data_IF_090309564359
#
_entry.id   IF_090309564359
#
_cell.length_a   1.000
_cell.length_b   1.000
_cell.length_c   1.000
_cell.angle_alpha   90.00
_cell.angle_beta   90.00
_cell.angle_gamma   90.00
#
_symmetry.space_group_name_H-M   'P 1'
#
loop_
_entity.id
_entity.type
_entity.pdbx_description
1 polymer ?
#
# COMPACT_ATOMS: atom_id res chain seq x y z
N UNK A 1 19.33 19.97 14.43
CA UNK A 1 18.20 19.69 13.54
C UNK A 1 18.35 18.60 13.23
N UNK A 2 18.99 17.85 12.21
CA UNK A 2 18.84 16.79 11.47
C UNK A 2 18.75 15.67 12.11
N UNK A 3 19.96 15.44 13.16
CA UNK A 3 19.80 14.18 14.36
C UNK A 3 18.32 14.51 15.01
N UNK A 4 17.45 15.22 15.13
CA UNK A 4 16.50 15.59 15.74
C UNK A 4 15.38 14.76 14.93
N UNK A 5 15.19 15.29 13.71
CA UNK A 5 14.57 14.88 12.46
C UNK A 5 15.02 13.14 12.24
N UNK A 6 16.27 13.25 12.23
CA UNK A 6 16.68 11.27 11.60
C UNK A 6 16.10 10.69 13.24
N UNK A 7 15.95 10.77 14.59
CA UNK A 7 15.46 10.69 15.49
C UNK A 7 13.55 10.27 15.44
N UNK A 8 13.02 10.98 14.58
CA UNK A 8 11.49 11.46 14.80
C UNK A 8 11.36 10.45 13.52
N UNK A 9 12.02 10.74 12.92
CA UNK A 9 11.45 9.85 11.54
C UNK A 9 11.68 8.11 11.54
N UNK A 10 12.67 7.51 12.49
CA UNK A 10 12.98 6.79 12.60
C UNK A 10 11.63 5.91 13.70
N UNK A 11 10.99 6.93 14.56
CA UNK A 11 10.16 6.56 15.32
C UNK A 11 8.60 6.60 14.85
N UNK A 12 8.39 7.11 13.59
CA UNK A 12 7.05 7.09 12.89
C UNK A 12 6.38 6.06 12.58
N UNK A 13 7.46 4.63 12.18
CA UNK A 13 6.91 3.32 12.05
C UNK A 13 6.31 2.52 12.72
N UNK A 14 7.45 2.33 14.37
CA UNK A 14 6.53 2.02 15.53
C UNK A 14 5.86 2.49 16.29
N UNK A 15 6.03 4.08 16.31
CA UNK A 15 4.45 4.51 16.46
C UNK A 15 3.22 4.34 15.87
N UNK A 16 3.17 3.76 14.70
CA UNK A 16 2.13 3.42 13.73
C UNK A 16 1.26 2.06 14.10
N UNK A 17 2.38 1.26 14.12
CA UNK A 17 2.29 0.05 14.46
C UNK A 17 1.82 -0.66 15.81
N UNK A 18 2.32 0.16 16.75
CA UNK A 18 1.49 -0.28 18.01
C UNK A 18 0.39 0.07 18.55
N UNK A 19 0.00 1.26 17.30
CA UNK A 19 -1.32 1.58 17.46
C UNK A 19 -1.40 2.88 18.53
N UNK A 20 -0.34 3.69 18.84
CA UNK A 20 -0.42 5.27 19.26
C UNK A 20 -0.04 6.02 18.67
N UNK A 21 -1.77 6.42 18.02
CA UNK A 21 -1.76 7.33 17.46
C UNK A 21 -1.68 8.80 17.59
N UNK A 22 -2.14 8.67 18.74
CA UNK A 22 -1.55 10.56 19.58
C UNK A 22 -0.18 10.76 19.70
N UNK A 23 0.75 9.16 19.77
CA UNK A 23 2.28 9.60 19.35
C UNK A 23 2.50 9.40 17.94
N UNK A 24 2.26 9.07 17.20
CA UNK A 24 2.40 8.94 15.49
C UNK A 24 2.09 10.85 15.01
N UNK A 25 1.14 11.26 15.83
CA UNK A 25 0.78 12.51 15.67
C UNK A 25 1.49 13.72 15.92
N UNK A 26 1.72 13.12 17.29
CA UNK A 26 3.14 14.11 17.91
C UNK A 26 4.49 14.37 17.21
N UNK A 27 5.10 13.51 16.59
CA UNK A 27 6.30 12.77 15.81
C UNK A 27 6.07 13.71 14.85
N UNK A 28 5.01 13.38 13.63
CA UNK A 28 5.17 14.32 12.43
C UNK A 28 4.64 15.98 12.71
N UNK A 29 3.66 16.26 13.69
CA UNK A 29 3.55 17.18 13.97
C UNK A 29 5.04 18.30 14.31
N UNK A 30 5.72 17.40 15.56
CA UNK A 30 7.07 18.30 15.60
C UNK A 30 8.15 18.11 14.52
N UNK A 31 8.25 17.21 13.37
CA UNK A 31 8.97 17.20 12.31
C UNK A 31 8.75 18.15 11.74
N UNK A 32 7.31 18.40 11.44
CA UNK A 32 6.74 20.12 10.88
C UNK A 32 7.25 21.40 10.71
N UNK A 33 7.21 21.08 12.76
CA UNK A 33 7.53 22.17 13.51
C UNK A 33 9.04 22.69 13.08
N UNK A 34 9.72 21.87 12.96
CA UNK A 34 11.10 21.77 13.34
C UNK A 34 11.12 22.43 11.98
N UNK A 35 11.08 21.39 10.78
CA UNK A 35 11.12 22.37 9.25
C UNK A 35 10.34 23.75 8.90
N UNK A 36 9.32 24.17 9.90
CA UNK A 36 9.38 25.45 9.57
C UNK A 36 9.74 26.57 10.58
N UNK A 37 10.64 25.96 11.46
CA UNK A 37 11.36 26.98 12.64
C UNK A 37 12.61 27.49 11.95
N UNK A 38 13.42 25.93 11.26
CA UNK A 38 15.14 25.67 11.08
C UNK A 38 15.12 25.67 9.79
N UNK A 39 13.94 25.52 8.71
CA UNK A 39 14.45 25.30 7.07
C UNK A 39 13.91 23.74 6.73
N UNK A 40 14.06 23.60 5.73
CA UNK A 40 14.33 22.71 4.82
C UNK A 40 15.42 20.92 5.63
N UNK A 41 14.47 19.70 5.76
CA UNK A 41 16.10 18.56 5.98
C UNK A 41 15.46 18.19 4.61
N UNK A 42 16.56 16.46 5.12
CA UNK A 42 16.05 15.71 4.12
C UNK A 42 14.50 14.86 4.83
N UNK A 43 14.57 14.96 5.84
CA UNK A 43 13.30 14.47 6.35
C UNK A 43 11.37 15.07 6.32
N UNK A 44 11.44 16.53 5.87
CA UNK A 44 10.56 17.51 5.43
C UNK A 44 9.75 16.96 4.46
N UNK A 45 9.96 16.59 3.07
CA UNK A 45 9.40 16.16 2.47
C UNK A 45 8.22 14.78 2.90
N UNK A 46 8.66 13.69 4.16
CA UNK A 46 7.97 13.16 4.80
C UNK A 46 7.34 13.10 5.54
N UNK A 47 7.84 14.83 6.56
CA UNK A 47 6.84 15.37 7.34
C UNK A 47 5.47 15.49 6.64
N UNK A 48 5.47 16.22 5.79
CA UNK A 48 4.46 16.95 4.43
C UNK A 48 3.44 15.99 4.02
N UNK A 49 4.18 14.87 3.42
CA UNK A 49 3.44 13.68 3.18
C UNK A 49 2.68 13.31 4.29
N UNK A 50 2.96 12.54 5.31
CA UNK A 50 2.71 12.40 6.05
C UNK A 50 1.30 12.90 7.62
N UNK A 51 2.01 14.28 7.24
CA UNK A 51 0.68 15.38 7.84
C UNK A 51 -0.43 15.33 7.18
N UNK A 52 -0.46 15.02 5.61
CA UNK A 52 -1.37 15.29 4.70
C UNK A 52 -2.43 14.00 5.00
N UNK A 53 -1.55 12.88 5.63
CA UNK A 53 -2.44 11.52 5.77
C UNK A 53 -3.32 11.46 6.48
N UNK A 54 -2.81 12.43 7.89
CA UNK A 54 -3.45 13.01 9.29
C UNK A 54 -4.50 13.66 8.94
N UNK A 55 -4.64 15.09 7.84
CA UNK A 55 -5.50 15.25 7.62
C UNK A 55 -6.91 14.90 6.78
N UNK A 56 -6.52 13.50 6.59
CA UNK A 56 -7.72 12.61 5.87
C UNK A 56 -8.15 11.48 7.09
N UNK A 57 -7.48 11.32 8.00
CA UNK A 57 -7.86 10.49 8.77
C UNK A 57 -8.21 10.80 9.71
N UNK A 58 -7.99 12.10 10.34
CA UNK A 58 -8.60 12.66 11.21
C UNK A 58 -9.58 14.06 11.42
N UNK A 59 -9.44 14.45 10.42
CA UNK A 59 -10.29 15.71 9.89
C UNK A 59 -11.30 15.21 8.87
N UNK A 60 -10.91 14.66 8.13
CA UNK A 60 -11.41 13.76 6.30
C UNK A 60 -11.28 15.05 5.54
N UNK A 61 -10.18 15.56 6.09
CA UNK A 61 -10.04 16.49 4.92
C UNK A 61 -9.18 16.16 3.92
N UNK A 62 -10.22 15.57 2.72
CA UNK A 62 -9.02 14.91 1.55
C UNK A 62 -8.49 16.10 0.63
N UNK A 63 -9.01 17.26 0.60
CA UNK A 63 -8.65 18.33 -0.08
C UNK A 63 -7.22 19.26 0.55
N UNK A 64 -6.93 19.14 1.39
CA UNK A 64 -5.82 19.61 2.41
C UNK A 64 -4.75 18.33 2.55
N UNK A 65 -5.49 17.23 3.13
CA UNK A 65 -4.54 16.36 3.02
C UNK A 65 -3.60 16.02 1.68
N UNK A 66 -4.45 15.98 0.39
CA UNK A 66 -3.40 15.55 -0.61
C UNK A 66 -2.47 17.21 -0.97
N UNK A 67 -3.69 18.39 -0.79
CA UNK A 67 -2.50 19.61 -0.74
C UNK A 67 -0.95 19.38 -0.38
N UNK A 68 -1.10 18.73 1.30
CA UNK A 68 -0.23 18.49 2.00
C UNK A 68 1.28 17.42 1.80
N UNK A 69 0.37 16.73 1.15
CA UNK A 69 1.19 15.41 0.16
C UNK A 69 1.74 15.80 -0.93
N UNK A 70 1.21 16.66 -1.96
CA UNK A 70 1.66 17.08 -2.50
C UNK A 70 3.04 17.83 -2.74
N UNK A 71 2.77 18.56 -1.39
CA UNK A 71 3.84 19.91 -0.99
C UNK A 71 5.29 18.47 -0.75
N UNK A 72 5.10 17.70 0.09
CA UNK A 72 6.17 16.47 0.23
C UNK A 72 6.62 16.03 -1.07
N UNK A 73 5.76 15.78 -2.02
CA UNK A 73 6.76 15.36 -3.36
C UNK A 73 7.08 16.39 -3.75
N UNK A 74 7.12 17.46 -3.93
CA UNK A 74 7.65 18.79 -4.63
C UNK A 74 8.86 18.74 -3.84
N UNK A 75 9.16 18.54 -2.46
CA UNK A 75 10.43 19.12 -1.60
C UNK A 75 11.43 17.94 -2.09
N UNK A 76 10.97 16.69 -2.73
CA UNK A 76 11.61 15.40 -2.74
C UNK A 76 12.82 16.29 -3.55
N UNK A 77 12.95 16.51 -4.37
CA UNK A 77 14.31 17.33 -5.05
C UNK A 77 15.03 16.68 -5.19
N UNK A 78 16.49 16.03 -4.38
CA UNK A 78 17.79 15.28 -5.25
C UNK A 78 17.32 14.02 -4.29
N UNK A 79 16.59 14.13 -3.01
CA UNK A 79 16.32 12.84 -2.01
C UNK A 79 15.22 12.21 -2.61
N UNK A 80 14.85 12.02 -4.15
CA UNK A 80 13.92 11.54 -4.93
C UNK A 80 14.40 9.78 -4.61
N UNK A 81 15.87 9.43 -4.86
CA UNK A 81 16.57 8.58 -5.51
C UNK A 81 17.15 7.20 -4.02
N UNK A 82 15.96 8.31 -3.01
CA UNK A 82 16.16 7.02 -1.97
C UNK A 82 15.31 6.77 -1.19
N UNK A 83 15.20 5.82 0.36
CA UNK A 83 14.45 5.33 0.74
C UNK A 83 13.27 6.14 1.42
N UNK A 84 13.79 7.20 1.45
CA UNK A 84 12.86 8.16 2.19
C UNK A 84 11.72 8.28 1.01
N UNK A 85 12.43 8.83 -0.22
CA UNK A 85 11.85 9.26 -1.51
C UNK A 85 11.10 8.53 -1.77
N UNK A 86 11.16 6.92 -1.93
CA UNK A 86 10.07 6.03 -2.06
C UNK A 86 8.74 5.91 -1.61
N UNK A 87 8.88 6.27 -0.32
CA UNK A 87 7.97 6.48 1.10
C UNK A 87 6.93 7.48 0.80
N UNK A 88 7.58 8.42 0.58
CA UNK A 88 6.64 9.71 -0.11
C UNK A 88 6.17 9.21 -1.36
N UNK A 89 6.42 8.57 -2.33
CA UNK A 89 5.90 9.07 -3.38
C UNK A 89 4.69 7.57 -3.52
N UNK A 90 5.09 7.37 -2.61
CA UNK A 90 4.15 5.78 -1.97
C UNK A 90 2.98 6.49 -1.02
N UNK A 91 2.77 7.14 0.15
CA UNK A 91 1.83 7.99 0.53
C UNK A 91 1.38 8.78 -0.07
N UNK A 92 1.97 9.39 -1.49
CA UNK A 92 1.38 10.69 -1.91
C UNK A 92 0.39 9.48 -3.28
N UNK A 93 0.45 8.59 -3.54
CA UNK A 93 0.26 7.72 -4.62
C UNK A 93 -1.58 7.03 -3.75
N UNK A 94 -0.91 6.95 -2.43
CA UNK A 94 -2.22 6.18 -1.70
C UNK A 94 -3.45 7.22 -1.74
N UNK A 95 -2.64 8.39 -1.13
CA UNK A 95 -3.74 9.78 -0.80
C UNK A 95 -4.21 10.23 -1.89
N UNK A 96 -3.90 10.25 -3.18
CA UNK A 96 -4.25 10.37 -4.25
C UNK A 96 -5.25 9.18 -4.91
N UNK A 97 -5.02 8.45 -4.82
CA UNK A 97 -6.38 7.50 -4.90
C UNK A 97 -7.48 7.52 -4.02
N UNK A 98 -7.82 8.22 -2.88
CA UNK A 98 -8.94 8.54 -2.18
C UNK A 98 -9.48 9.96 -2.55
N UNK A 99 -8.91 10.63 -3.90
CA UNK A 99 -9.68 11.54 -4.08
C UNK A 99 -10.02 11.57 -5.85
N UNK A 100 -9.18 11.02 -6.64
CA UNK A 100 -8.70 10.65 -7.76
C UNK A 100 -9.36 9.07 -8.41
N UNK A 101 -9.37 8.93 -9.68
CA UNK A 101 -9.76 8.29 -10.25
C UNK A 101 -8.76 6.61 -9.57
N UNK A 102 -9.19 5.53 -9.47
CA UNK A 102 -7.67 4.59 -9.07
C UNK A 102 -6.73 4.30 -10.34
N UNK A 103 -6.93 4.62 -11.73
CA UNK A 103 -5.97 4.22 -12.36
C UNK A 103 -5.14 5.54 -12.60
N UNK A 104 -5.11 7.04 -11.70
CA UNK A 104 -4.78 8.11 -11.81
C UNK A 104 -3.49 7.70 -10.75
N UNK A 105 -2.81 6.45 -10.12
CA UNK A 105 -2.34 6.74 -9.19
C UNK A 105 -0.86 4.85 -9.19
N UNK A 106 -1.74 4.20 -10.58
CA UNK A 106 -0.94 2.89 -10.34
C UNK A 106 0.70 3.78 -10.98
N UNK A 107 1.04 4.46 -11.45
CA UNK A 107 2.20 4.89 -12.24
C UNK A 107 2.84 5.69 -10.83
N UNK A 108 2.50 6.04 -9.85
CA UNK A 108 3.08 6.61 -9.21
C UNK A 108 3.77 5.44 -7.90
N UNK A 109 2.49 4.21 -7.73
CA UNK A 109 2.75 3.18 -7.21
C UNK A 109 3.68 2.23 -7.53
N UNK A 110 4.00 2.23 -8.75
CA UNK A 110 4.86 1.47 -9.83
C UNK A 110 6.39 2.52 -9.65
N UNK A 111 6.20 3.75 -9.60
CA UNK A 111 7.34 4.58 -8.98
C UNK A 111 8.10 3.98 -8.04
N UNK A 112 6.99 4.65 -6.77
CA UNK A 112 7.77 4.21 -5.81
C UNK A 112 8.24 2.96 -5.45
N UNK A 113 8.03 1.54 -5.70
CA UNK A 113 8.05 0.48 -5.91
C UNK A 113 9.60 0.71 -6.30
N UNK A 114 10.15 1.27 -7.95
CA UNK A 114 11.18 1.40 -8.39
C UNK A 114 12.40 1.86 -7.27
N UNK A 115 11.85 2.91 -6.87
CA UNK A 115 12.80 4.00 -6.06
C UNK A 115 12.75 2.88 -4.59
N UNK A 116 12.05 2.62 -3.94
CA UNK A 116 12.39 1.82 -2.93
C UNK A 116 13.55 0.31 -3.40
N UNK A 117 12.70 -0.51 -4.20
CA UNK A 117 13.86 -1.55 -4.76
C UNK A 117 15.40 -1.47 -4.87
N UNK A 118 15.69 0.31 -5.87
CA UNK A 118 16.88 0.82 -5.97
C UNK A 118 17.25 1.27 -4.45
N UNK A 119 16.55 1.66 -3.70
CA UNK A 119 17.39 2.00 -2.49
C UNK A 119 17.35 1.09 -1.60
N UNK A 120 17.49 -0.80 -1.58
CA UNK A 120 16.80 -1.54 -1.04
C UNK A 120 16.09 -1.33 -0.27
N UNK A 121 14.71 -1.26 0.24
CA UNK A 121 13.64 -0.75 0.72
C UNK A 121 13.07 -1.79 0.70
N UNK A 122 12.96 -2.89 0.74
CA UNK A 122 12.01 -4.10 0.02
C UNK A 122 10.68 -4.02 0.74
N UNK A 123 10.32 -3.78 2.16
CA UNK A 123 9.01 -3.34 2.75
C UNK A 123 8.66 -2.12 1.98
N UNK A 124 8.55 -1.19 2.03
CA UNK A 124 8.10 0.14 1.17
C UNK A 124 8.00 -0.28 -0.44
N UNK A 125 8.84 -1.37 -1.02
CA UNK A 125 8.56 -1.56 -2.24
C UNK A 125 7.00 -2.84 -2.91
N UNK A 126 7.45 -4.00 -1.81
CA UNK A 126 6.54 -4.61 -1.26
C UNK A 126 4.69 -4.21 -1.11
N UNK A 127 4.97 -3.24 -0.15
CA UNK A 127 3.64 -2.44 -0.22
C UNK A 127 3.45 -1.29 -1.20
N UNK A 128 4.45 -0.98 -1.62
CA UNK A 128 3.93 -0.22 -2.97
C UNK A 128 3.41 -1.30 -4.34
N UNK A 129 3.65 -2.72 -4.36
CA UNK A 129 3.04 -3.17 -5.24
C UNK A 129 1.63 -3.82 -4.46
N UNK A 130 1.55 -4.42 -3.22
CA UNK A 130 0.59 -4.54 -2.88
C UNK A 130 -0.73 -3.07 -3.30
N UNK A 131 -0.49 -1.89 -3.02
CA UNK A 131 -1.28 -1.23 -3.18
C UNK A 131 -1.32 -1.05 -4.94
N UNK A 132 -0.71 -1.37 -5.77
CA UNK A 132 -0.64 -1.28 -7.26
C UNK A 132 -1.63 -2.41 -7.36
N UNK A 133 -1.69 -3.67 -6.94
CA UNK A 133 -2.58 -4.37 -6.94
C UNK A 133 -4.27 -4.07 -6.89
N UNK A 134 -4.63 -3.52 -5.43
CA UNK A 134 -5.34 -3.44 -5.17
C UNK A 134 -6.06 -1.78 -5.99
N UNK A 135 -5.21 -0.94 -6.47
CA UNK A 135 -5.78 0.12 -7.25
C UNK A 135 -5.68 -0.43 -8.56
N UNK A 136 -5.61 -0.98 -8.69
CA UNK A 136 -6.00 -2.00 -10.56
C UNK A 136 -7.05 -2.62 -10.33
N UNK A 137 -7.21 -3.35 -9.30
CA UNK A 137 -8.21 -4.19 -8.84
C UNK A 137 -10.05 -3.30 -9.48
N UNK A 138 -9.07 -1.91 -8.79
CA UNK A 138 -10.88 -1.20 -8.56
C UNK A 138 -10.66 0.03 -9.40
N UNK A 139 -9.53 -0.21 -10.70
CA UNK A 139 -10.09 0.71 -11.85
C UNK A 139 -10.54 0.60 -12.95
N UNK A 140 -11.39 -0.01 -12.96
CA UNK A 140 -11.46 -0.97 -14.56
C UNK A 140 -11.50 -1.12 -15.24
N UNK A 141 -9.61 -1.52 -15.00
CA UNK A 141 -9.00 -1.76 -16.23
C UNK A 141 -8.98 -3.73 -16.47
N UNK A 142 -9.02 -3.75 -17.49
CA UNK A 142 -9.15 -5.26 -17.90
C UNK A 142 -8.17 -6.44 -16.86
N UNK A 143 -8.91 -7.28 -16.86
CA UNK A 143 -8.15 -8.33 -15.43
C UNK A 143 -6.88 -9.07 -16.25
N UNK A 144 -6.83 -9.24 -17.18
CA UNK A 144 -5.71 -9.93 -18.01
C UNK A 144 -4.17 -9.58 -17.54
N UNK A 145 -4.17 -8.23 -17.47
CA UNK A 145 -2.99 -7.43 -17.23
C UNK A 145 -2.58 -7.33 -15.88
N UNK A 146 -3.74 -7.67 -15.18
CA UNK A 146 -3.49 -7.61 -13.27
C UNK A 146 -2.86 -8.94 -13.10
N UNK A 147 -3.67 -10.11 -13.81
CA UNK A 147 -3.12 -11.21 -13.35
C UNK A 147 -1.37 -11.86 -13.59
N UNK A 148 -0.85 -11.20 -14.74
CA UNK A 148 0.30 -11.25 -15.63
C UNK A 148 1.20 -10.35 -14.74
N UNK A 149 0.73 -9.09 -13.81
CA UNK A 149 1.34 -8.91 -12.73
C UNK A 149 1.51 -9.73 -11.55
N UNK A 150 0.38 -9.82 -11.15
CA UNK A 150 0.17 -10.68 -9.58
C UNK A 150 1.01 -11.88 -9.44
N UNK A 151 1.24 -12.15 -11.25
CA UNK A 151 2.39 -13.60 -10.92
C UNK A 151 3.86 -13.44 -10.83
N UNK A 152 3.87 -12.37 -11.80
CA UNK A 152 5.53 -11.83 -11.82
C UNK A 152 5.91 -11.26 -10.43
N UNK A 153 5.19 -10.26 -9.80
CA UNK A 153 5.68 -9.79 -8.48
C UNK A 153 5.38 -10.98 -7.06
N UNK A 154 4.23 -11.70 -7.20
CA UNK A 154 4.36 -12.81 -6.46
C UNK A 154 5.56 -13.34 -6.46
N UNK A 155 6.16 -13.97 -7.32
CA UNK A 155 7.27 -14.87 -7.09
C UNK A 155 8.23 -13.66 -6.10
N UNK A 156 8.66 -12.30 -6.55
CA UNK A 156 9.60 -11.74 -6.24
C UNK A 156 9.25 -11.57 -4.65
N UNK A 157 7.89 -11.46 -4.29
CA UNK A 157 7.51 -11.69 -2.60
C UNK A 157 8.46 -12.75 -1.72
N UNK A 158 7.86 -13.90 -2.59
CA UNK A 158 8.74 -15.01 -2.16
C UNK A 158 10.27 -14.73 -2.34
N UNK A 159 11.19 -14.67 -3.20
CA UNK A 159 12.25 -14.45 -3.13
C UNK A 159 12.74 -13.67 -1.70
N UNK A 160 12.38 -12.50 -1.78
CA UNK A 160 12.53 -11.47 -0.76
C UNK A 160 11.68 -12.35 1.01
N UNK A 161 11.36 -13.06 1.26
CA UNK A 161 11.17 -13.94 2.24
C UNK A 161 9.85 -12.98 2.38
N UNK A 162 9.46 -12.39 1.77
CA UNK A 162 8.05 -11.59 2.50
C UNK A 162 7.04 -12.44 2.61
N UNK A 163 6.96 -13.45 3.41
CA UNK A 163 5.42 -14.31 3.46
C UNK A 163 4.49 -14.02 3.55
N UNK A 164 4.17 -12.69 4.61
CA UNK A 164 3.10 -11.92 5.21
C UNK A 164 2.25 -11.39 4.31
N UNK A 165 3.01 -10.68 3.28
CA UNK A 165 2.88 -9.84 1.80
C UNK A 165 2.02 -10.57 1.36
N UNK A 166 2.81 -11.82 0.47
CA UNK A 166 2.58 -12.76 -0.13
C UNK A 166 0.91 -13.41 -0.20
N UNK A 167 1.00 -13.94 1.10
CA UNK A 167 -0.40 -14.37 1.96
C UNK A 167 -1.44 -13.27 1.68
N UNK A 168 -1.45 -11.70 2.00
CA UNK A 168 -2.56 -11.01 1.53
C UNK A 168 -2.85 -10.95 0.27
N UNK A 169 -1.90 -10.78 -0.96
CA UNK A 169 -2.14 -11.51 -2.11
C UNK A 169 -2.81 -12.23 -2.49
N UNK A 170 -3.08 -13.54 -2.26
CA UNK A 170 -3.54 -14.98 -2.38
C UNK A 170 -4.56 -14.56 -2.59
N UNK A 171 -5.71 -13.78 -2.13
CA UNK A 171 -7.13 -13.41 -1.95
C UNK A 171 -7.65 -13.29 -3.02
N UNK A 172 -6.76 -11.61 -3.31
CA UNK A 172 -6.76 -10.82 -4.40
C UNK A 172 -6.19 -11.76 -5.67
N UNK A 173 -5.37 -12.99 -5.96
CA UNK A 173 -5.02 -13.52 -7.00
C UNK A 173 -6.17 -14.39 -7.09
N UNK A 174 -7.02 -15.39 -6.37
CA UNK A 174 -7.96 -16.19 -6.23
C UNK A 174 -9.14 -15.35 -7.15
N UNK A 175 -9.75 -13.86 -6.35
CA UNK A 175 -10.61 -13.21 -6.83
C UNK A 175 -10.51 -13.62 -8.85
N UNK A 176 -9.37 -12.85 -9.01
CA UNK A 176 -9.40 -12.60 -10.70
C UNK A 176 -9.45 -13.67 -11.10
N UNK A 177 -8.93 -15.23 -11.04
CA UNK A 177 -9.01 -16.39 -11.12
C UNK A 177 -10.62 -16.40 -12.18
N UNK A 178 -11.06 -16.64 -10.53
CA UNK A 178 -12.78 -16.44 -10.54
C UNK A 178 -13.01 -15.64 -11.31
N UNK A 179 -13.18 -14.44 -11.18
CA UNK A 179 -13.75 -13.18 -12.66
C UNK A 179 -13.34 -13.40 -13.85
N UNK A 180 -12.53 -14.36 -14.03
CA UNK A 180 -11.67 -14.95 -15.48
C UNK A 180 -11.94 -16.17 -15.93
N UNK A 181 -12.74 -16.81 -15.31
CA UNK A 181 -12.87 -17.72 -16.02
C UNK A 181 -12.42 -19.03 -15.55
N UNK A 182 -11.27 -18.81 -14.70
CA UNK A 182 -10.02 -19.46 -14.35
C UNK A 182 -10.18 -20.62 -13.26
N UNK A 183 -11.42 -20.14 -13.03
CA UNK A 183 -12.03 -21.49 -11.79
C UNK A 183 -13.05 -22.10 -12.19
N UNK A 184 -12.56 -23.06 -11.23
CA UNK A 184 -13.81 -24.29 -11.77
C UNK A 184 -14.95 -24.20 -10.38
N UNK A 185 -15.11 -23.42 -9.98
CA UNK A 185 -16.08 -22.75 -8.96
C UNK A 185 -15.97 -21.03 -8.92
N UNK A 186 -16.70 -20.46 -9.66
CA UNK A 186 -16.39 -18.63 -9.69
C UNK A 186 -16.94 -18.28 -8.24
N UNK A 187 -17.61 -19.00 -7.56
CA UNK A 187 -18.14 -18.41 -6.17
C UNK A 187 -17.53 -19.19 -5.14
N UNK A 188 -16.26 -19.93 -4.67
CA UNK A 188 -15.63 -20.36 -4.22
C UNK A 188 -14.66 -19.53 -3.92
N UNK A 189 -14.27 -18.84 -2.54
CA UNK A 189 -12.62 -18.37 -2.42
C UNK A 189 -12.13 -19.07 -1.58
N UNK A 190 -12.38 -20.18 -0.62
CA UNK A 190 -11.86 -21.12 0.33
C UNK A 190 -11.02 -22.33 -0.22
N UNK A 191 -11.32 -22.62 -1.86
CA UNK A 191 -10.17 -23.41 -2.47
C UNK A 191 -9.84 -22.63 -3.80
N UNK A 192 -8.46 -23.13 -4.46
CA UNK A 192 -8.41 -22.89 -6.07
C UNK A 192 -6.88 -22.51 -5.90
N UNK A 193 -6.06 -22.71 -7.35
CA UNK A 193 -4.72 -22.90 -7.52
C UNK A 193 -3.52 -21.39 -6.63
N UNK A 194 -4.56 -20.65 -6.44
CA UNK A 194 -3.42 -19.28 -5.44
C UNK A 194 -3.72 -19.55 -3.86
N UNK A 195 -5.30 -20.05 -3.65
CA UNK A 195 -4.90 -20.64 -2.19
C UNK A 195 -4.04 -21.65 -2.06
N UNK A 196 -3.90 -22.74 -2.63
CA UNK A 196 -3.02 -23.82 -2.77
C UNK A 196 -1.62 -23.52 -2.45
N UNK A 197 -1.00 -22.05 -2.71
CA UNK A 197 -0.20 -21.77 -2.67
C UNK A 197 0.88 -21.21 -0.89
N UNK A 198 -0.27 -21.22 -0.47
CA UNK A 198 -0.18 -20.93 1.34
C UNK A 198 1.07 -21.98 1.89
N UNK A 199 0.67 -23.32 0.96
CA UNK A 199 1.51 -24.21 1.47
C UNK A 199 2.81 -24.26 0.75
N UNK A 200 3.67 -23.35 -0.02
CA UNK A 200 4.71 -22.39 -0.46
C UNK A 200 5.28 -21.51 0.97
N UNK A 201 4.93 -21.08 1.62
CA UNK A 201 5.55 -20.08 2.94
C UNK A 201 5.05 -21.18 4.30
N UNK A 202 4.62 -22.42 4.54
CA UNK A 202 4.29 -22.98 5.66
C UNK A 202 3.37 -23.25 5.59
N UNK A 203 2.06 -22.33 5.20
CA UNK A 203 0.17 -22.32 5.43
C UNK A 203 0.23 -20.93 5.89
N UNK A 204 -0.92 -20.90 6.53
CA UNK A 204 -1.56 -19.56 6.97
C UNK A 204 -2.25 -19.29 8.32
N UNK A 205 -1.76 -20.01 9.30
CA UNK A 205 -1.89 -20.49 10.42
C UNK A 205 -2.76 -19.21 11.19
N UNK A 206 -2.31 -18.09 10.87
CA UNK A 206 -2.80 -16.60 11.49
C UNK A 206 -3.84 -16.04 10.76
N UNK A 207 -4.12 -16.51 10.05
CA UNK A 207 -5.23 -16.39 8.66
C UNK A 207 -4.97 -14.66 8.34
N UNK A 208 -3.78 -14.49 7.75
CA UNK A 208 -3.45 -13.16 6.68
C UNK A 208 -3.77 -13.31 5.55
N UNK A 209 -5.11 -12.07 5.46
CA UNK A 209 -6.23 -12.04 3.97
C UNK A 209 -6.98 -12.65 4.45
N UNK A 210 -7.86 -13.01 5.85
CA UNK A 210 -8.93 -13.59 5.84
C UNK A 210 -9.69 -12.58 5.28
N UNK A 211 -9.48 -11.26 5.77
CA UNK A 211 -10.43 -9.96 6.00
C UNK A 211 -10.36 -9.49 4.29
N UNK A 212 -9.83 -9.56 3.36
CA UNK A 212 -9.67 -9.68 1.55
C UNK A 212 -10.72 -10.89 1.52
N UNK A 213 -10.44 -12.06 1.45
CA UNK A 213 -11.04 -13.65 1.00
C UNK A 213 -12.33 -12.92 1.24
N UNK A 214 -12.71 -12.50 2.39
CA UNK A 214 -14.19 -12.69 2.50
C UNK A 214 -14.79 -11.37 1.83
N UNK A 215 -13.98 -10.35 2.00
CA UNK A 215 -14.84 -8.68 1.06
C UNK A 215 -14.63 -9.64 -0.66
N UNK A 216 -13.51 -10.51 -1.15
CA UNK A 216 -13.66 -10.79 -2.17
C UNK A 216 -15.06 -12.06 -2.98
N UNK A 217 -15.42 -12.67 -1.60
CA UNK A 217 -16.08 -13.53 -1.76
C UNK A 217 -17.34 -13.20 -1.71
N UNK A 218 -17.59 -12.32 -0.98
CA UNK A 218 -19.10 -11.45 -1.22
C UNK A 218 -19.46 -10.50 -2.31
N UNK A 219 -18.05 -10.30 -3.09
CA UNK A 219 -18.00 -9.35 -4.16
C UNK A 219 -18.35 -10.65 -5.51
N UNK A 220 -17.93 -11.69 -5.33
CA UNK A 220 -17.97 -12.64 -6.15
C UNK A 220 -19.74 -13.08 -6.00
N UNK A 221 -19.99 -13.94 -5.18
CA UNK A 221 -21.27 -14.55 -4.63
C UNK A 221 -22.63 -12.99 -5.14
N UNK A 222 -22.67 -11.80 -4.99
CA UNK A 222 -22.96 -10.96 -5.57
C UNK A 222 -23.03 -10.79 -7.18
N UNK A 223 -22.18 -10.44 -7.78
CA UNK A 223 -21.91 -10.61 -9.33
C UNK A 223 -22.77 -12.21 -10.03
N UNK A 224 -22.32 -13.13 -9.36
CA UNK A 224 -22.85 -14.25 -10.06
C UNK A 224 -24.39 -15.02 -9.52
N UNK A 225 -24.62 -13.94 -8.70
CA UNK A 225 -26.72 -14.34 -8.10
C UNK A 225 -26.95 -14.89 -7.02
N UNK A 226 -25.50 -15.31 -6.40
CA UNK A 226 -25.54 -16.29 -5.04
C UNK A 226 -25.71 -15.45 -4.02
N UNK A 227 -27.00 -14.47 -3.91
CA UNK A 227 -26.50 -13.58 -3.04
C UNK A 227 -27.23 -13.76 -1.51
N UNK A 228 -28.01 -15.04 -1.18
CA UNK A 228 -28.02 -15.33 0.13
C UNK A 228 -26.57 -15.85 0.64
N UNK A 229 -25.66 -15.95 0.28
CA UNK A 229 -24.60 -16.22 0.17
C UNK A 229 -23.11 -15.23 0.20
N UNK A 230 -23.77 -13.95 -0.15
CA UNK A 230 -22.99 -12.44 -0.23
C UNK A 230 -23.09 -12.09 1.20
#
# INVERSE_FOLDING_TARGET
>A
KELCMNILYELVMPAFYVGNHSLHYAIVNRMNTITLKHGLSKWSPRSFALAGQHFISNNHDFKEGYRLAQVGLVLLGDYKQTKMGGNVVYTVAIIKACIEPAVSCLDLLLTAYKISMEAGHIDAAVSSIFNYFWSFFYSGLPFNSLLDDIKRFSQQILDYKRHYMFLLVLPLWQCLLNLTGQAKDPTNMEVGSAIEMESLVGGNPNGAGRQPLLSYWMQLNFYFGNVDKA
#
